data_IF_166937390366
#
_entry.id   IF_166937390366
#
_cell.length_a   1.000
_cell.length_b   1.000
_cell.length_c   1.000
_cell.angle_alpha   90.00
_cell.angle_beta   90.00
_cell.angle_gamma   90.00
#
_symmetry.space_group_name_H-M   'P 1'
#
loop_
_entity.id
_entity.type
_entity.pdbx_description
1 polymer ?
#
# COMPACT_ATOMS: atom_id res chain seq x y z
N UNK A 1 31.84 -23.01 34.16
CA UNK A 1 30.71 -24.52 33.75
C UNK A 1 29.66 -23.64 33.43
N UNK A 2 29.01 -23.89 32.03
CA UNK A 2 27.69 -23.73 31.36
C UNK A 2 27.43 -22.91 30.35
N UNK A 3 27.24 -22.60 29.36
CA UNK A 3 27.00 -21.70 28.70
C UNK A 3 25.05 -22.21 28.83
N UNK A 4 24.33 -21.57 28.88
CA UNK A 4 22.82 -21.25 27.75
C UNK A 4 22.44 -20.16 26.93
N UNK A 5 22.27 -20.60 26.06
CA UNK A 5 21.59 -19.94 25.05
C UNK A 5 20.00 -19.86 25.04
N UNK A 6 19.63 -18.51 24.78
CA UNK A 6 18.31 -18.06 24.85
C UNK A 6 18.03 -17.62 23.52
N UNK A 7 18.00 -18.12 22.26
CA UNK A 7 16.91 -18.29 21.33
C UNK A 7 15.76 -17.68 21.71
N UNK A 8 15.59 -16.49 21.21
CA UNK A 8 14.02 -15.39 20.96
C UNK A 8 13.56 -15.83 19.56
N UNK A 9 12.74 -16.98 19.79
CA UNK A 9 12.03 -16.78 18.45
C UNK A 9 10.84 -15.88 18.66
N UNK A 10 10.97 -14.85 17.57
CA UNK A 10 10.20 -14.02 17.25
C UNK A 10 9.21 -14.51 16.35
N UNK A 11 7.87 -15.07 16.45
CA UNK A 11 7.10 -15.44 15.32
C UNK A 11 6.54 -14.03 15.36
N UNK A 12 6.76 -13.86 14.26
CA UNK A 12 5.47 -12.65 13.33
C UNK A 12 4.40 -13.23 12.91
N UNK A 13 3.24 -13.07 13.48
CA UNK A 13 2.06 -13.32 12.72
C UNK A 13 1.66 -12.21 11.80
N UNK A 14 1.56 -12.39 10.81
CA UNK A 14 1.52 -11.67 10.00
C UNK A 14 0.18 -12.01 9.06
N UNK A 15 -0.83 -11.81 8.80
CA UNK A 15 -1.70 -11.91 8.06
C UNK A 15 -1.64 -11.23 6.47
N UNK A 16 -1.00 -11.57 5.30
CA UNK A 16 -0.95 -10.73 4.47
C UNK A 16 -2.06 -10.65 3.29
N UNK A 17 -3.12 -9.25 4.04
CA UNK A 17 -3.39 -8.49 2.81
C UNK A 17 -2.65 -7.02 2.97
N UNK A 18 -1.50 -6.74 1.99
CA UNK A 18 -0.83 -6.10 1.46
C UNK A 18 -1.32 -4.43 1.92
N UNK A 19 -0.66 -4.07 3.16
CA UNK A 19 -1.18 -2.67 3.61
C UNK A 19 0.09 -1.82 3.08
N UNK A 20 -0.34 -0.30 2.46
CA UNK A 20 0.16 0.48 2.23
C UNK A 20 -0.50 2.08 2.27
N UNK A 21 -0.69 2.62 3.54
CA UNK A 21 -1.18 3.60 3.68
C UNK A 21 -0.10 4.94 4.00
N UNK A 22 -0.83 5.96 3.07
CA UNK A 22 -0.12 7.61 2.86
C UNK A 22 -0.84 7.73 4.68
N UNK A 23 0.65 8.27 5.02
CA UNK A 23 0.43 9.06 6.28
C UNK A 23 1.07 10.85 5.88
N UNK A 24 0.15 11.71 6.31
CA UNK A 24 0.92 13.21 5.81
C UNK A 24 0.66 13.26 7.39
N UNK A 25 1.74 13.44 7.65
CA UNK A 25 1.62 14.00 9.74
C UNK A 25 1.33 15.88 9.62
N UNK A 26 0.03 16.60 9.37
CA UNK A 26 0.31 17.81 9.76
C UNK A 26 0.40 18.25 10.85
N UNK A 27 1.48 18.96 11.24
CA UNK A 27 1.94 19.68 11.68
C UNK A 27 1.63 21.12 12.58
N UNK A 28 0.84 21.12 12.58
CA UNK A 28 -0.58 22.26 13.48
C UNK A 28 0.15 22.91 14.23
N UNK A 29 1.39 23.67 14.61
CA UNK A 29 1.38 24.22 15.85
C UNK A 29 0.34 25.24 16.25
N UNK A 30 -0.19 25.46 17.63
CA UNK A 30 -0.61 26.07 18.47
C UNK A 30 -0.54 25.89 19.64
N UNK A 31 -0.26 26.93 20.55
CA UNK A 31 0.61 26.98 22.02
C UNK A 31 -0.82 28.23 22.53
N UNK A 32 -0.68 27.45 23.71
CA UNK A 32 -1.09 28.34 25.34
C UNK A 32 -2.04 28.84 25.61
N UNK A 33 -3.30 28.08 26.39
CA UNK A 33 -3.00 28.83 27.77
C UNK A 33 -4.22 28.00 28.55
N UNK A 34 -3.90 27.59 30.07
CA UNK A 34 -3.99 27.13 31.34
C UNK A 34 -5.69 27.14 31.42
N UNK A 35 -6.25 26.31 32.20
CA UNK A 35 -5.82 25.90 33.56
C UNK A 35 -7.01 24.96 34.01
N UNK A 36 -6.29 23.73 34.85
CA UNK A 36 -6.95 23.62 36.07
C UNK A 36 -6.66 21.87 36.33
N UNK A 37 -6.29 21.23 37.54
CA UNK A 37 -6.12 20.67 37.86
C UNK A 37 -6.73 19.34 38.73
N UNK A 38 -6.29 17.95 39.53
CA UNK A 38 -6.53 16.86 38.71
C UNK A 38 -7.62 16.07 39.51
N UNK A 39 -7.71 14.79 38.86
CA UNK A 39 -8.95 13.95 39.72
C UNK A 39 -8.73 12.44 38.53
N UNK A 40 -7.57 11.75 38.82
CA UNK A 40 -6.90 10.33 38.98
C UNK A 40 -7.80 9.55 39.21
N UNK A 41 -8.77 8.48 38.39
CA UNK A 41 -9.09 7.20 38.89
C UNK A 41 -8.07 6.31 38.52
N UNK A 42 -7.11 5.83 39.31
CA UNK A 42 -6.41 4.52 39.10
C UNK A 42 -7.05 3.13 38.59
N UNK A 43 -7.36 3.10 37.63
CA UNK A 43 -8.30 1.60 36.75
C UNK A 43 -6.68 1.04 36.55
N UNK A 44 -6.31 -0.07 37.60
CA UNK A 44 -6.15 -0.90 37.75
C UNK A 44 -5.73 -1.99 36.33
N UNK A 45 -4.72 -2.08 35.86
CA UNK A 45 -4.87 -2.44 34.63
C UNK A 45 -5.08 -3.81 34.60
N UNK A 46 -5.49 -5.21 34.81
CA UNK A 46 -5.44 -6.56 34.91
C UNK A 46 -4.10 -7.07 33.32
N UNK A 47 -2.99 -6.91 34.42
CA UNK A 47 -2.18 -7.69 33.37
C UNK A 47 -2.15 -8.78 33.41
N UNK A 48 -3.10 -9.42 32.63
CA UNK A 48 -3.43 -11.30 32.39
C UNK A 48 -4.32 -10.78 30.67
N UNK A 49 -3.98 -10.12 29.94
CA UNK A 49 -4.19 -10.25 28.10
C UNK A 49 -2.95 -11.50 27.81
N UNK A 50 -3.61 -12.56 28.21
CA UNK A 50 -2.84 -14.00 27.39
C UNK A 50 -2.48 -13.68 26.03
N UNK A 51 -1.44 -13.46 25.66
CA UNK A 51 -0.88 -13.31 24.41
C UNK A 51 -1.36 -13.97 23.20
N UNK A 52 -2.91 -13.73 22.65
CA UNK A 52 -3.44 -14.04 21.81
C UNK A 52 -2.19 -13.58 20.41
N UNK A 53 -1.85 -14.22 19.86
CA UNK A 53 -0.90 -14.31 18.35
C UNK A 53 -2.11 -14.41 17.38
N UNK A 54 -3.07 -13.78 16.72
CA UNK A 54 -3.77 -13.78 15.72
C UNK A 54 -3.56 -14.55 15.08
N UNK A 55 -3.55 -15.99 14.68
CA UNK A 55 -3.51 -16.26 13.60
C UNK A 55 -3.92 -16.66 12.56
N UNK A 56 -3.75 -15.82 12.01
CA UNK A 56 -4.70 -15.67 10.19
C UNK A 56 -6.15 -16.74 9.89
N UNK A 57 -7.14 -16.59 9.97
CA UNK A 57 -7.78 -17.79 9.78
C UNK A 57 -8.48 -17.49 8.24
N UNK A 58 -8.91 -18.85 7.98
CA UNK A 58 -8.95 -19.13 6.18
C UNK A 58 -10.29 -18.27 6.52
N UNK A 59 -10.97 -17.17 5.46
CA UNK A 59 -12.03 -16.57 5.27
C UNK A 59 -13.36 -17.20 4.02
N UNK A 60 -14.34 -16.76 4.35
CA UNK A 60 -15.60 -17.01 3.71
C UNK A 60 -16.34 -16.00 3.54
N UNK A 61 -16.22 -15.24 1.99
CA UNK A 61 -17.04 -14.15 1.50
C UNK A 61 -17.11 -14.42 0.33
N UNK A 62 -18.92 -14.05 0.50
CA UNK A 62 -19.54 -13.82 -1.04
C UNK A 62 -19.36 -15.31 -1.92
N UNK A 63 -19.46 -16.41 -1.08
CA UNK A 63 -19.11 -17.83 -1.68
C UNK A 63 -17.89 -18.27 -1.64
N UNK A 64 -16.79 -17.98 -1.74
CA UNK A 64 -15.59 -18.04 -1.94
C UNK A 64 -14.51 -18.23 -0.57
N UNK A 65 -14.07 -19.59 -0.07
CA UNK A 65 -12.74 -19.41 0.91
C UNK A 65 -11.39 -18.61 0.37
N UNK A 66 -11.09 -17.90 1.12
CA UNK A 66 -9.51 -17.41 0.94
C UNK A 66 -8.93 -18.33 1.94
N UNK A 67 -8.23 -19.03 1.35
CA UNK A 67 -7.02 -19.70 2.39
C UNK A 67 -5.93 -18.59 2.47
N UNK A 68 -5.56 -18.90 3.97
CA UNK A 68 -4.85 -18.07 4.34
C UNK A 68 -3.72 -18.73 5.26
N UNK A 69 -2.01 -18.29 4.45
CA UNK A 69 -1.18 -18.77 4.51
C UNK A 69 -0.47 -17.68 5.82
N UNK A 70 0.39 -18.64 6.94
CA UNK A 70 1.68 -17.65 7.34
C UNK A 70 2.63 -17.75 7.10
N UNK A 71 3.39 -16.57 7.28
CA UNK A 71 5.03 -16.48 5.93
C UNK A 71 5.60 -16.23 7.52
N UNK A 72 6.95 -17.26 7.67
CA UNK A 72 7.75 -16.64 8.83
C UNK A 72 9.14 -15.82 8.17
N UNK A 73 9.40 -15.16 8.73
CA UNK A 73 10.31 -14.03 7.92
C UNK A 73 11.87 -14.64 8.95
N UNK A 74 12.40 -15.20 7.92
CA UNK A 74 14.24 -15.73 8.77
C UNK A 74 15.19 -14.99 8.22
N UNK A 75 16.22 -14.31 8.97
CA UNK A 75 17.20 -13.69 8.75
C UNK A 75 16.76 -11.84 8.12
N UNK A 76 16.02 -11.75 7.92
CA UNK A 76 16.38 -10.34 8.56
C UNK A 76 15.29 -9.90 9.48
N UNK A 77 15.24 -8.28 9.92
CA UNK A 77 14.49 -7.62 11.36
C UNK A 77 14.37 -6.32 10.83
N UNK A 78 12.89 -5.54 11.09
CA UNK A 78 12.63 -4.60 10.69
C UNK A 78 12.41 -4.14 11.56
N UNK A 79 12.39 -2.40 11.81
CA UNK A 79 11.95 -1.65 12.76
C UNK A 79 11.72 -0.79 12.45
N UNK A 80 10.50 -0.22 13.38
CA UNK A 80 9.87 1.09 13.10
C UNK A 80 9.34 1.35 14.30
N UNK A 81 9.05 2.63 14.36
CA UNK A 81 8.01 3.19 15.95
C UNK A 81 6.57 2.71 16.17
N UNK A 82 6.23 2.15 14.82
CA UNK A 82 4.85 1.85 15.28
C UNK A 82 4.85 0.57 13.62
N UNK A 83 3.84 -0.76 14.21
CA UNK A 83 3.67 -1.68 13.45
C UNK A 83 3.60 -1.38 12.10
N UNK A 84 2.53 -0.14 11.74
CA UNK A 84 2.53 0.20 10.65
C UNK A 84 3.02 1.11 9.86
N UNK A 85 4.55 1.49 10.55
CA UNK A 85 5.42 1.90 10.37
C UNK A 85 6.46 1.06 9.30
N UNK A 86 6.76 0.07 9.98
CA UNK A 86 7.47 -1.29 9.45
C UNK A 86 7.45 -1.77 7.68
N UNK A 87 6.09 -1.27 7.19
CA UNK A 87 6.12 -1.98 5.63
C UNK A 87 4.93 -0.81 5.48
N UNK A 88 5.69 -0.30 4.36
CA UNK A 88 4.81 0.79 3.64
C UNK A 88 4.22 0.62 2.25
N UNK A 89 4.42 -0.85 1.67
CA UNK A 89 3.82 -1.33 0.55
C UNK A 89 4.51 -2.62 0.45
N UNK A 90 3.79 -3.52 -0.16
CA UNK A 90 4.23 -4.70 -0.47
C UNK A 90 3.74 -4.89 -1.75
N UNK A 91 4.41 -5.87 -2.36
CA UNK A 91 4.60 -6.18 -4.09
C UNK A 91 5.14 -7.73 -4.15
N UNK A 92 4.27 -8.55 -5.18
CA UNK A 92 5.05 -10.03 -5.35
C UNK A 92 5.74 -10.13 -6.99
N UNK A 93 6.84 -10.26 -6.72
CA UNK A 93 7.24 -10.24 -8.53
C UNK A 93 7.69 -12.09 -8.36
N UNK A 94 7.04 -12.75 -9.10
CA UNK A 94 7.38 -14.28 -9.37
C UNK A 94 7.76 -14.60 -7.76
N UNK A 95 8.42 -15.55 -7.41
CA UNK A 95 9.10 -16.12 -6.04
C UNK A 95 9.77 -14.97 -5.23
N UNK A 96 9.11 -14.17 -5.34
CA UNK A 96 9.83 -12.62 -4.32
C UNK A 96 8.88 -12.00 -4.08
N UNK A 97 8.97 -11.68 -2.60
CA UNK A 97 8.21 -10.22 -2.14
C UNK A 97 9.28 -9.47 -1.80
N UNK A 98 8.62 -7.73 -2.49
CA UNK A 98 9.41 -7.09 -2.50
C UNK A 98 8.71 -6.28 -1.57
N UNK A 99 8.93 -5.86 -0.41
CA UNK A 99 9.11 -4.97 0.66
C UNK A 99 9.30 -3.40 0.57
N UNK A 100 8.42 -2.72 0.58
CA UNK A 100 8.92 -0.44 1.10
C UNK A 100 9.15 -0.60 2.32
N UNK A 101 10.04 0.08 3.03
CA UNK A 101 9.84 -0.19 4.99
C UNK A 101 9.98 1.59 5.12
N UNK A 102 9.67 1.39 6.44
CA UNK A 102 9.43 2.84 6.81
C UNK A 102 11.03 3.82 6.96
N UNK A 103 12.05 2.71 6.35
CA UNK A 103 13.28 3.61 6.79
C UNK A 103 13.64 4.42 5.00
N UNK A 104 12.65 4.09 3.98
CA UNK A 104 12.92 4.19 2.83
C UNK A 104 13.62 3.09 2.08
N UNK A 105 13.98 1.83 2.62
CA UNK A 105 14.75 1.19 1.65
C UNK A 105 13.75 -0.30 1.38
N UNK A 106 13.82 -0.62 -0.30
CA UNK A 106 13.23 -1.73 -0.78
C UNK A 106 13.92 -3.04 -0.41
N UNK A 107 13.48 -4.11 0.46
CA UNK A 107 13.87 -5.62 0.48
C UNK A 107 12.90 -6.47 -0.26
N UNK A 108 13.83 -7.73 -1.20
CA UNK A 108 13.78 -8.70 -1.58
C UNK A 108 13.91 -9.99 -1.02
N UNK A 109 12.74 -10.42 -0.54
CA UNK A 109 12.85 -11.35 0.74
C UNK A 109 12.01 -12.82 -1.13
N UNK A 110 13.20 -13.87 -0.86
CA UNK A 110 12.75 -15.04 -1.59
C UNK A 110 11.16 -15.85 -0.55
N UNK A 111 10.52 -16.50 -1.16
CA UNK A 111 9.03 -17.09 -1.10
C UNK A 111 9.49 -18.58 -1.07
N UNK A 112 9.74 -19.55 -0.26
CA UNK A 112 9.93 -20.53 -0.36
C UNK A 112 8.16 -21.55 0.69
N UNK A 113 7.69 -22.30 0.09
CA UNK A 113 6.82 -23.19 0.45
C UNK A 113 7.00 -24.31 0.76
N UNK A 114 8.55 -24.82 0.51
CA UNK A 114 9.07 -26.40 1.12
C UNK A 114 8.64 -26.63 2.58
N UNK A 115 8.58 -25.71 3.35
CA UNK A 115 8.74 -26.63 4.74
C UNK A 115 7.13 -25.36 5.12
N UNK A 116 6.56 -24.89 4.90
CA UNK A 116 5.48 -23.91 5.01
C UNK A 116 6.24 -22.24 3.90
N UNK A 117 5.61 -21.50 3.86
CA UNK A 117 5.53 -20.48 3.95
C UNK A 117 6.93 -19.95 4.81
N UNK A 118 8.27 -19.62 4.08
CA UNK A 118 9.20 -19.32 4.84
C UNK A 118 9.84 -17.75 4.20
N UNK A 119 9.72 -16.39 4.56
CA UNK A 119 10.67 -15.79 3.77
C UNK A 119 11.93 -15.57 4.24
N UNK A 120 12.97 -15.14 3.01
CA UNK A 120 14.22 -14.97 3.53
C UNK A 120 14.89 -13.70 2.58
N UNK A 121 15.91 -13.32 2.42
CA UNK A 121 16.40 -12.24 2.23
C UNK A 121 17.27 -12.66 1.16
N UNK A 122 16.73 -12.17 -0.29
CA UNK A 122 17.42 -12.50 -1.37
C UNK A 122 18.53 -12.27 -1.54
N UNK A 123 19.66 -13.00 -1.48
CA UNK A 123 21.38 -12.24 -1.29
C UNK A 123 21.33 -11.64 -2.98
N UNK A 124 20.95 -12.02 -3.67
CA UNK A 124 21.54 -11.26 -5.28
C UNK A 124 20.51 -9.96 -5.46
N UNK A 125 19.58 -9.35 -4.17
CA UNK A 125 18.82 -8.45 -4.61
C UNK A 125 19.87 -7.05 -3.63
N UNK A 126 20.45 -6.05 -4.82
CA UNK A 126 21.44 -5.28 -4.05
C UNK A 126 22.27 -5.45 -3.09
N UNK A 127 22.27 -5.16 -1.78
CA UNK A 127 23.03 -5.33 -0.65
C UNK A 127 22.77 -6.19 0.24
N UNK A 128 22.75 -7.64 0.02
CA UNK A 128 22.24 -9.23 0.78
C UNK A 128 20.57 -8.90 0.96
N UNK A 129 19.79 -8.45 -0.18
CA UNK A 129 18.78 -8.54 -0.25
C UNK A 129 18.00 -7.08 0.33
N UNK A 130 18.67 -6.20 0.39
CA UNK A 130 18.38 -4.58 0.36
C UNK A 130 18.90 -3.96 -0.60
N UNK A 131 18.18 -2.69 -1.47
CA UNK A 131 18.52 -1.72 -2.37
C UNK A 131 18.03 -0.35 -1.49
N UNK A 132 19.04 0.45 -1.70
CA UNK A 132 18.78 1.89 -1.26
C UNK A 132 18.55 3.08 -1.88
N UNK A 133 18.36 3.94 -2.24
CA UNK A 133 18.03 5.13 -2.95
C UNK A 133 18.45 6.05 -2.70
N UNK A 134 18.27 7.40 -3.68
CA UNK A 134 18.48 8.64 -3.29
C UNK A 134 17.24 9.29 -2.62
N UNK A 135 16.07 8.74 -3.21
CA UNK A 135 14.91 8.76 -2.34
C UNK A 135 14.20 8.19 -1.53
N UNK A 136 13.28 8.28 -0.40
CA UNK A 136 13.12 7.18 0.23
C UNK A 136 11.85 6.67 -0.47
N UNK A 137 11.94 5.17 -0.74
CA UNK A 137 11.13 4.28 -1.22
C UNK A 137 10.00 4.10 -0.32
N UNK A 138 8.73 4.73 -0.92
CA UNK A 138 7.35 4.61 0.02
C UNK A 138 6.46 3.55 -0.68
N UNK A 139 6.31 3.04 -2.15
CA UNK A 139 5.75 2.16 -2.75
C UNK A 139 5.99 1.45 -3.84
N UNK A 140 5.99 0.43 -3.66
CA UNK A 140 6.52 -0.90 -4.67
C UNK A 140 5.23 -1.63 -5.54
N UNK A 141 5.57 -1.54 -6.69
CA UNK A 141 4.24 -2.37 -7.99
C UNK A 141 5.49 -3.20 -8.14
N UNK A 142 4.76 -4.21 -8.91
CA UNK A 142 5.95 -5.60 -9.52
C UNK A 142 4.85 -6.27 -10.43
N UNK A 143 4.99 -6.50 -11.68
CA UNK A 143 4.52 -7.53 -12.18
C UNK A 143 5.55 -7.38 -13.37
N UNK A 144 6.01 -9.30 -14.14
CA UNK A 144 6.92 -9.64 -14.91
C UNK A 144 7.87 -9.26 -15.36
N UNK A 145 9.10 -9.33 -13.95
CA UNK A 145 9.97 -9.10 -13.86
C UNK A 145 10.51 -7.44 -13.75
N UNK A 146 9.17 -6.43 -14.03
CA UNK A 146 9.52 -5.19 -13.91
C UNK A 146 9.21 -4.41 -12.62
N UNK A 147 9.86 -4.21 -11.70
CA UNK A 147 9.77 -3.77 -10.54
C UNK A 147 9.80 -2.21 -10.73
N UNK A 148 8.79 -1.28 -9.90
CA UNK A 148 8.82 0.00 -9.84
C UNK A 148 8.98 0.99 -8.73
N UNK A 149 9.81 1.27 -8.13
CA UNK A 149 9.69 1.90 -6.48
C UNK A 149 9.64 2.68 -6.41
N UNK A 150 8.85 3.57 -6.06
CA UNK A 150 8.19 5.14 -5.84
C UNK A 150 8.40 5.74 -4.33
N UNK A 151 8.60 7.60 -4.77
CA UNK A 151 8.68 7.80 -3.40
C UNK A 151 7.28 8.74 -3.49
N UNK A 152 6.14 9.10 -4.30
CA UNK A 152 5.23 9.41 -4.34
C UNK A 152 5.65 10.98 -5.10
N UNK A 153 5.99 11.72 -4.09
CA UNK A 153 6.09 12.81 -4.65
C UNK A 153 7.85 13.62 -5.73
N UNK A 154 8.50 12.90 -5.46
CA UNK A 154 9.89 12.95 -6.56
C UNK A 154 9.56 11.09 -7.61
N UNK A 155 10.89 11.45 -8.04
CA UNK A 155 11.27 10.37 -9.35
C UNK A 155 11.07 8.77 -8.78
N UNK A 156 10.65 7.63 -9.29
CA UNK A 156 10.65 6.18 -9.56
C UNK A 156 11.85 5.98 -9.80
N UNK A 157 12.12 4.60 -9.30
CA UNK A 157 13.31 4.09 -9.51
C UNK A 157 12.42 2.29 -10.37
N UNK A 158 13.09 2.63 -11.30
CA UNK A 158 12.80 1.21 -12.13
C UNK A 158 13.76 0.14 -11.80
N UNK A 159 13.51 -1.48 -11.48
CA UNK A 159 14.31 -2.40 -11.65
C UNK A 159 14.05 -3.42 -12.59
N UNK A 160 14.87 -3.76 -13.26
CA UNK A 160 14.91 -5.21 -13.61
C UNK A 160 15.88 -6.08 -13.48
N UNK A 161 15.25 -7.66 -12.82
CA UNK A 161 16.18 -8.80 -12.11
C UNK A 161 16.04 -7.88 -10.73
N UNK A 162 17.41 -7.64 -10.66
CA UNK A 162 18.08 -8.04 -9.19
C UNK A 162 18.64 -6.04 -9.20
N UNK A 163 18.75 -5.53 -10.30
CA UNK A 163 19.64 -4.09 -10.40
C UNK A 163 18.70 -3.07 -10.98
N UNK A 164 19.21 -1.78 -10.24
CA UNK A 164 18.45 -0.44 -11.15
C UNK A 164 18.71 -0.33 -12.20
N UNK A 165 17.52 -0.44 -12.68
CA UNK A 165 18.07 -0.01 -14.32
C UNK A 165 17.46 1.78 -14.90
N UNK A 166 17.05 2.14 -14.34
CA UNK A 166 16.91 3.81 -14.69
C UNK A 166 15.81 4.16 -13.72
N UNK A 167 16.11 5.56 -13.44
CA UNK A 167 15.18 6.38 -12.78
C UNK A 167 13.86 7.39 -13.96
N UNK A 168 12.97 6.59 -13.28
CA UNK A 168 11.76 7.35 -14.10
C UNK A 168 11.24 8.70 -13.33
N UNK A 169 11.09 10.10 -14.30
CA UNK A 169 10.71 11.02 -14.55
C UNK A 169 8.88 10.92 -13.92
N UNK A 170 8.37 10.17 -13.25
CA UNK A 170 7.33 10.08 -13.12
C UNK A 170 6.69 10.13 -11.47
N UNK A 171 5.50 10.94 -11.55
CA UNK A 171 4.88 11.47 -9.68
C UNK A 171 4.14 10.66 -9.38
N UNK A 172 4.34 9.83 -8.14
CA UNK A 172 3.11 9.74 -7.56
C UNK A 172 3.19 7.69 -7.45
N UNK A 173 2.75 7.02 -6.44
CA UNK A 173 2.42 5.83 -6.62
C UNK A 173 2.37 5.11 -8.04
N UNK A 174 3.23 4.27 -8.44
CA UNK A 174 2.90 3.95 -9.88
C UNK A 174 2.67 2.59 -9.20
N UNK A 175 1.39 2.06 -10.09
CA UNK A 175 0.78 1.06 -10.08
C UNK A 175 0.89 0.03 -11.32
N UNK A 176 1.45 -0.73 -11.38
CA UNK A 176 1.73 -1.45 -12.92
C UNK A 176 0.46 -2.34 -13.38
N UNK A 177 0.56 -2.52 -14.64
CA UNK A 177 -0.47 -3.70 -15.31
C UNK A 177 0.00 -4.70 -15.39
N UNK A 178 -0.44 -5.74 -15.50
CA UNK A 178 -0.24 -7.32 -15.79
C UNK A 178 1.00 -7.70 -16.46
N UNK A 179 1.51 -7.12 -17.68
CA UNK A 179 2.25 -7.07 -18.52
C UNK A 179 3.70 -6.21 -18.14
N UNK A 180 3.46 -5.25 -16.74
CA UNK A 180 4.56 -4.31 -16.22
C UNK A 180 5.25 -3.80 -17.29
N UNK A 181 4.57 -3.68 -18.94
CA UNK A 181 4.86 -2.69 -19.34
C UNK A 181 4.13 -1.00 -19.82
N UNK A 182 3.34 -1.16 -18.95
CA UNK A 182 2.68 0.58 -18.44
C UNK A 182 2.12 0.72 -16.99
N UNK A 183 1.77 1.47 -16.40
CA UNK A 183 1.05 2.09 -15.23
C UNK A 183 0.30 3.30 -15.33
N UNK A 184 -0.46 3.22 -13.78
CA UNK A 184 -0.81 4.74 -13.46
C UNK A 184 0.23 5.07 -12.06
N UNK A 185 0.41 6.29 -12.12
CA UNK A 185 0.63 7.29 -11.29
C UNK A 185 0.03 8.22 -10.48
N UNK A 186 -1.08 7.92 -9.50
CA UNK A 186 -1.75 8.76 -8.41
C UNK A 186 -0.80 9.28 -7.60
N UNK A 187 -1.08 10.21 -7.11
CA UNK A 187 -0.55 11.15 -6.13
C UNK A 187 -1.50 12.05 -4.87
N UNK A 188 -2.34 11.25 -4.32
CA UNK A 188 -3.28 12.35 -3.37
C UNK A 188 -4.35 12.95 -4.52
N UNK A 189 -3.98 14.31 -4.49
CA UNK A 189 -4.96 15.65 -5.05
C UNK A 189 -4.09 15.77 -6.55
N UNK A 190 -3.10 15.83 -7.17
CA UNK A 190 -1.97 15.70 -7.96
C UNK A 190 -2.77 15.16 -9.28
N UNK A 191 -2.74 15.87 -10.61
CA UNK A 191 -2.61 15.30 -11.71
C UNK A 191 -2.39 13.23 -12.18
N UNK A 192 -3.13 12.88 -12.19
CA UNK A 192 -2.80 11.05 -12.46
C UNK A 192 -1.82 10.87 -13.84
N UNK A 193 -0.91 10.39 -13.68
CA UNK A 193 0.04 10.22 -15.04
C UNK A 193 -0.32 8.73 -15.49
N UNK A 194 -0.31 8.23 -17.21
CA UNK A 194 -0.10 7.42 -17.07
C UNK A 194 1.80 7.27 -17.95
N UNK A 195 1.98 5.82 -16.96
CA UNK A 195 3.14 5.55 -17.47
C UNK A 195 3.64 4.97 -18.33
N UNK A 196 4.83 4.56 -19.66
CA UNK A 196 5.21 3.75 -19.98
C UNK A 196 6.27 3.33 -19.88
N UNK A 197 6.44 1.73 -19.72
CA UNK A 197 7.98 1.51 -19.42
C UNK A 197 8.80 0.42 -20.91
N UNK A 198 10.13 0.93 -21.31
CA UNK A 198 10.87 0.08 -21.81
C UNK A 198 12.09 0.15 -21.62
N UNK A 199 12.88 -0.35 -22.30
CA UNK A 199 14.31 -1.09 -21.77
C UNK A 199 15.12 -0.22 -21.24
N UNK A 200 15.02 1.19 -21.28
CA UNK A 200 15.69 1.77 -21.26
C UNK A 200 15.90 3.41 -20.40
N UNK A 201 14.11 3.70 -20.32
CA UNK A 201 13.13 4.82 -19.99
C UNK A 201 12.08 4.78 -19.74
N UNK A 202 10.97 5.48 -19.23
CA UNK A 202 9.88 5.62 -18.76
C UNK A 202 9.45 6.70 -19.84
N UNK A 203 7.91 6.76 -20.00
CA UNK A 203 7.29 8.22 -20.68
C UNK A 203 6.11 8.11 -19.45
N UNK A 204 5.87 9.53 -19.27
CA UNK A 204 4.71 9.36 -18.27
C UNK A 204 3.80 10.77 -19.12
N UNK A 205 2.78 10.78 -18.80
CA UNK A 205 1.77 11.82 -19.52
C UNK A 205 0.72 11.61 -18.70
N UNK A 206 0.10 12.96 -18.39
CA UNK A 206 -1.52 13.08 -18.14
C UNK A 206 -2.26 12.24 -18.54
N UNK A 207 -2.99 11.85 -17.21
CA UNK A 207 -4.03 10.64 -17.61
C UNK A 207 -5.53 11.38 -17.49
N UNK A 208 -6.58 10.91 -17.50
CA UNK A 208 -8.22 11.39 -17.31
C UNK A 208 -8.49 12.42 -16.30
N UNK A 209 -7.49 11.80 -15.00
CA UNK A 209 -7.78 12.67 -13.71
C UNK A 209 -6.86 13.74 -13.51
N UNK A 210 -7.03 14.87 -13.70
CA UNK A 210 -6.50 16.17 -13.31
C UNK A 210 -6.41 17.28 -12.52
N UNK A 211 -5.36 17.71 -12.24
CA UNK A 211 -5.16 19.41 -10.97
C UNK A 211 -6.86 18.65 -10.09
N UNK A 212 -6.46 17.50 -9.41
CA UNK A 212 -7.55 16.86 -7.87
C UNK A 212 -7.69 18.40 -7.07
N UNK A 213 -6.59 18.43 -6.77
CA UNK A 213 -6.41 19.61 -5.85
C UNK A 213 -7.23 21.13 -6.43
N UNK A 214 -7.30 21.18 -7.68
CA UNK A 214 -7.58 22.32 -7.90
C UNK A 214 -9.17 22.68 -8.29
N UNK A 215 -10.47 23.32 -7.34
CA UNK A 215 -11.64 22.93 -8.19
C UNK A 215 -12.28 23.57 -9.55
N UNK A 216 -11.20 24.74 -10.02
CA UNK A 216 -11.63 24.95 -10.93
C UNK A 216 -10.94 24.30 -12.34
N UNK A 217 -9.86 24.03 -12.38
CA UNK A 217 -9.18 23.26 -13.24
C UNK A 217 -9.35 21.46 -13.12
N UNK A 218 -9.87 21.20 -12.35
CA UNK A 218 -9.93 19.59 -11.86
C UNK A 218 -10.81 19.12 -13.18
N UNK A 219 -10.19 17.89 -13.61
CA UNK A 219 -10.49 16.96 -14.61
C UNK A 219 -10.94 15.73 -13.59
N UNK A 220 -12.65 15.11 -13.52
CA UNK A 220 -12.55 13.70 -13.33
C UNK A 220 -13.48 14.20 -12.07
N UNK A 221 -14.03 13.41 -10.95
CA UNK A 221 -14.98 12.81 -10.46
C UNK A 221 -14.29 13.60 -8.56
N UNK A 222 -13.48 13.14 -8.78
CA UNK A 222 -12.60 12.81 -7.20
C UNK A 222 -11.56 14.09 -7.05
N UNK A 223 -11.42 14.58 -6.02
CA UNK A 223 -11.07 15.35 -4.86
C UNK A 223 -9.53 14.97 -4.29
N UNK A 224 -9.28 13.93 -4.16
CA UNK A 224 -8.31 12.64 -3.53
C UNK A 224 -8.63 11.47 -4.02
N UNK A 225 -7.54 11.21 -4.25
CA UNK A 225 -6.97 9.16 -4.52
C UNK A 225 -6.00 9.16 -3.29
N UNK A 226 -7.28 7.83 -2.92
CA UNK A 226 -6.55 7.02 -1.60
C UNK A 226 -5.59 5.89 -2.14
N UNK A 227 -6.11 5.30 -3.08
CA UNK A 227 -5.81 3.77 -3.47
C UNK A 227 -5.67 3.69 -4.52
N UNK A 228 -5.33 2.79 -5.42
CA UNK A 228 -5.33 2.53 -6.74
C UNK A 228 -5.16 0.67 -7.22
N UNK A 229 -5.24 0.27 -8.04
CA UNK A 229 -4.91 -0.93 -8.62
C UNK A 229 -5.35 -0.96 -10.23
N UNK A 230 -4.18 -1.61 -10.91
CA UNK A 230 -4.63 -2.04 -12.74
C UNK A 230 -4.45 -3.76 -12.80
N UNK A 231 -5.43 -3.85 -13.48
CA UNK A 231 -5.72 -5.31 -13.83
C UNK A 231 -6.75 -5.32 -15.17
N UNK A 232 -5.13 -6.22 -15.55
CA UNK A 232 -5.53 -6.00 -17.64
C UNK A 232 -5.65 -4.84 -17.96
N UNK A 233 -6.75 -3.98 -18.57
CA UNK A 233 -7.17 -2.86 -19.14
C UNK A 233 -8.15 -2.03 -18.56
N UNK A 234 -8.47 -2.51 -17.14
CA UNK A 234 -8.92 -2.03 -15.90
C UNK A 234 -8.52 -1.04 -14.92
N UNK A 235 -8.56 0.10 -15.02
CA UNK A 235 -7.78 0.81 -13.76
C UNK A 235 -8.86 1.07 -12.68
N UNK A 236 -8.80 0.59 -11.33
CA UNK A 236 -9.54 0.88 -10.42
C UNK A 236 -9.03 1.78 -9.41
N UNK A 237 -9.63 3.02 -8.93
CA UNK A 237 -9.11 4.35 -8.32
C UNK A 237 -10.14 4.19 -7.15
N UNK A 238 -9.45 4.20 -6.16
CA UNK A 238 -10.21 4.25 -4.48
C UNK A 238 -9.60 6.11 -4.47
N UNK A 239 -11.36 6.81 -3.90
CA UNK A 239 -11.21 8.25 -3.75
C UNK A 239 -11.91 8.95 -3.26
N UNK A 240 -12.19 9.90 -2.52
CA UNK A 240 -13.36 10.82 -2.16
C UNK A 240 -13.82 11.20 -3.30
N UNK A 241 -15.20 11.74 -3.97
CA UNK A 241 -15.68 12.58 -4.59
C UNK A 241 -15.33 14.22 -3.84
N UNK A 242 -15.30 14.97 -5.26
CA UNK A 242 -14.83 16.68 -5.18
C UNK A 242 -16.65 17.09 -4.54
N UNK A 243 -16.41 17.80 -3.78
CA UNK A 243 -17.82 18.48 -2.90
C UNK A 243 -18.88 18.90 -4.41
N UNK A 244 -18.15 19.36 -5.26
CA UNK A 244 -19.06 20.16 -6.46
C UNK A 244 -19.81 18.29 -6.98
N UNK A 245 -19.34 17.55 -6.73
CA UNK A 245 -20.10 15.97 -7.05
C UNK A 245 -21.17 15.81 -6.41
N UNK A 246 -20.07 15.53 -5.20
CA UNK A 246 -21.08 15.60 -4.16
C UNK A 246 -20.54 16.03 -2.71
N UNK A 247 -21.49 16.49 -2.25
CA UNK A 247 -21.73 17.82 -0.69
C UNK A 247 -20.78 16.69 0.54
N UNK A 248 -21.36 15.26 0.59
CA UNK A 248 -20.54 14.79 1.66
C UNK A 248 -19.27 14.56 1.24
N UNK A 249 -19.08 14.14 0.34
CA UNK A 249 -17.32 13.81 -0.39
C UNK A 249 -17.18 12.62 -0.43
N UNK A 250 -17.87 11.62 -0.68
CA UNK A 250 -18.61 10.31 -0.09
C UNK A 250 -17.75 9.59 -1.11
N UNK A 251 -16.56 8.63 -0.21
CA UNK A 251 -15.15 7.91 -0.61
C UNK A 251 -16.28 6.73 -1.28
N UNK A 252 -15.72 6.30 -2.78
CA UNK A 252 -15.83 5.29 -3.80
C UNK A 252 -14.97 4.87 -4.44
N UNK A 253 -15.24 4.13 -5.67
CA UNK A 253 -14.27 3.27 -6.28
C UNK A 253 -15.35 3.07 -7.71
N UNK A 254 -14.43 4.32 -8.51
CA UNK A 254 -13.92 4.02 -9.74
C UNK A 254 -13.62 3.71 -10.64
N UNK A 255 -14.44 3.17 -11.60
CA UNK A 255 -14.04 2.15 -12.67
C UNK A 255 -13.40 2.71 -14.06
N UNK A 256 -12.31 2.57 -14.44
CA UNK A 256 -11.72 3.23 -16.05
C UNK A 256 -10.97 2.56 -16.39
N UNK A 257 -11.21 2.50 -17.86
CA UNK A 257 -10.71 1.79 -19.21
C UNK A 257 -9.01 2.20 -19.01
N UNK A 258 -8.15 1.57 -19.42
CA UNK A 258 -6.63 2.33 -19.58
C UNK A 258 -6.94 3.58 -20.37
N UNK A 259 -7.76 3.87 -21.37
CA UNK A 259 -7.87 5.32 -21.79
C UNK A 259 -8.14 6.30 -20.69
N UNK A 260 -8.80 6.06 -20.03
CA UNK A 260 -9.12 6.77 -19.22
C UNK A 260 -10.54 7.33 -19.40
N UNK A 261 -11.54 6.34 -19.70
CA UNK A 261 -12.92 6.08 -19.49
C UNK A 261 -13.67 5.44 -18.26
N UNK A 262 -14.12 6.44 -17.62
CA UNK A 262 -15.30 5.71 -16.55
C UNK A 262 -16.09 5.15 -17.01
N UNK A 263 -16.02 3.55 -16.51
CA UNK A 263 -17.32 2.87 -16.97
C UNK A 263 -18.37 2.44 -16.28
N UNK A 264 -17.73 2.80 -14.65
CA UNK A 264 -19.11 2.57 -13.77
C UNK A 264 -18.30 3.02 -12.17
N UNK A 265 -18.97 2.80 -11.37
CA UNK A 265 -18.55 3.37 -9.70
C UNK A 265 -19.44 2.96 -9.21
N UNK A 266 -18.95 2.94 -7.46
CA UNK A 266 -19.40 1.85 -6.77
C UNK A 266 -19.09 2.05 -5.20
N UNK A 267 -19.94 1.72 -4.17
CA UNK A 267 -19.59 2.18 -2.80
C UNK A 267 -20.47 3.60 -2.71
N UNK A 268 -20.35 3.77 -1.47
CA UNK A 268 -20.91 4.98 -0.92
C UNK A 268 -22.30 5.27 -0.52
N UNK A 269 -22.69 5.16 0.53
CA UNK A 269 -24.32 5.27 0.90
C UNK A 269 -24.64 6.36 1.62
N UNK A 270 -25.92 6.91 1.70
CA UNK A 270 -26.39 7.84 2.24
C UNK A 270 -26.60 7.47 3.71
N UNK A 271 -26.42 6.33 4.22
CA UNK A 271 -26.20 5.87 5.43
C UNK A 271 -24.61 5.75 6.19
N UNK A 272 -23.90 6.08 7.06
CA UNK A 272 -22.80 5.79 7.71
C UNK A 272 -22.92 3.99 8.00
N UNK A 273 -23.59 3.14 8.14
CA UNK A 273 -23.51 1.73 9.07
C UNK A 273 -23.81 0.99 7.16
N UNK A 274 -24.05 1.45 5.93
CA UNK A 274 -24.67 0.96 5.11
C UNK A 274 -23.17 -0.10 4.35
N UNK A 275 -23.54 -1.34 3.85
CA UNK A 275 -22.63 -2.10 3.59
C UNK A 275 -21.76 -1.49 2.57
N UNK A 276 -22.10 -0.66 1.60
CA UNK A 276 -21.85 0.19 0.61
C UNK A 276 -20.97 1.47 1.18
N UNK A 277 -20.49 1.80 2.30
CA UNK A 277 -20.23 3.48 2.71
C UNK A 277 -18.07 2.22 3.52
N UNK A 278 -17.67 3.45 2.26
CA UNK A 278 -16.40 3.60 2.79
C UNK A 278 -16.11 4.43 3.87
N UNK A 279 -15.21 4.23 5.06
CA UNK A 279 -14.51 5.23 5.70
C UNK A 279 -13.23 5.80 5.02
N UNK A 280 -12.37 4.75 5.16
CA UNK A 280 -11.07 5.35 4.10
C UNK A 280 -10.77 3.89 3.23
N UNK A 281 -10.57 4.00 1.67
CA UNK A 281 -10.52 3.46 1.15
C UNK A 281 -8.11 3.02 1.09
N UNK A 282 -8.05 1.78 1.99
CA UNK A 282 -6.38 2.05 2.79
C UNK A 282 -5.99 1.21 1.35
N UNK A 283 -6.74 0.16 0.64
CA UNK A 283 -5.81 -0.51 -0.85
C UNK A 283 -7.07 -1.21 -1.18
N UNK A 284 -6.57 -1.05 -2.62
CA UNK A 284 -7.29 -2.34 -3.51
C UNK A 284 -6.30 -3.19 -4.02
N UNK A 285 -6.58 -4.59 -4.36
CA UNK A 285 -6.05 -5.49 -4.87
C UNK A 285 -6.59 -6.75 -5.65
N UNK A 286 -6.08 -6.97 -6.80
CA UNK A 286 -6.96 -7.95 -7.52
C UNK A 286 -7.27 -9.64 -6.38
N UNK A 287 -8.55 -9.80 -6.66
CA UNK A 287 -8.93 -11.30 -5.78
C UNK A 287 -9.98 -11.59 -6.60
N UNK A 288 -9.96 -12.97 -6.78
CA UNK A 288 -10.33 -13.77 -7.61
C UNK A 288 -11.64 -14.29 -7.28
N UNK A 289 -12.27 -14.09 -7.87
CA UNK A 289 -12.77 -13.31 -9.30
C UNK A 289 -13.60 -11.56 -8.74
N UNK A 290 -12.60 -10.56 -9.53
CA UNK A 290 -12.77 -9.19 -9.02
C UNK A 290 -11.86 -8.41 -8.04
N UNK A 291 -11.94 -8.01 -7.39
CA UNK A 291 -11.00 -6.85 -6.68
C UNK A 291 -11.35 -7.16 -4.90
N UNK A 292 -10.07 -6.79 -4.03
CA UNK A 292 -10.08 -6.99 -2.88
C UNK A 292 -10.27 -5.12 -2.20
N UNK A 293 -10.93 -4.59 -1.30
CA UNK A 293 -10.70 -3.42 -1.32
C UNK A 293 -10.82 -3.58 0.41
N UNK A 294 -9.40 -2.83 1.48
CA UNK A 294 -8.71 -2.40 2.69
C UNK A 294 -10.01 -1.39 3.23
N UNK A 295 -10.60 -1.49 4.22
CA UNK A 295 -11.39 -0.43 5.20
C UNK A 295 -11.25 -0.06 6.41
N UNK A 296 -9.82 -0.18 6.91
CA UNK A 296 -9.77 -0.37 8.45
C UNK A 296 -10.20 0.73 9.19
N UNK A 297 -11.19 1.89 8.87
CA UNK A 297 -12.02 2.72 9.55
C UNK A 297 -13.05 2.22 10.04
N UNK A 298 -13.84 1.47 9.07
CA UNK A 298 -14.90 0.56 8.80
C UNK A 298 -15.33 -1.02 9.14
N UNK A 299 -14.36 -1.56 8.35
CA UNK A 299 -14.09 -2.96 8.19
C UNK A 299 -12.62 -3.25 7.35
#
# INVERSE_FOLDING_TARGET
>A
MQRLSLISMCVLSAALLACGGLFGTDDATTSDDATDAPSEPSEAVDDDVAAHDPLPQDQAAAGRAVAVELCSIKGASFKADSTMGVFKSIAVDGERLMVATGDGKLHALAISHEDGCVLTPDPDFGDGGVMTFEKKVEWVSASQGTVVASNGVFESYVLRGNTLAYKCAADGYIELDSSGSWGIAPWVSSTVEKVTFDESACVATDWTLADLGDDTQRKGNFSSIHASVVIGDTVFIGGSLAKSVDAKETKVIGVYTAAGTEVRRFGGSDSLAGPETFGWIHAINQCKPGICILDSNLR
#
